data_IF_958715617124
#
_entry.id   IF_958715617124
#
_cell.length_a   1.000
_cell.length_b   1.000
_cell.length_c   1.000
_cell.angle_alpha   90.00
_cell.angle_beta   90.00
_cell.angle_gamma   90.00
#
_symmetry.space_group_name_H-M   'P 1'
#
loop_
_entity.id
_entity.type
_entity.pdbx_description
1 polymer ?
#
# COMPACT_ATOMS: atom_id res chain seq x y z
N UNK A 1 3.55 -5.93 2.85
CA UNK A 1 4.56 -6.17 1.32
C UNK A 1 3.11 -6.70 0.46
N UNK A 2 2.48 -6.31 -0.74
CA UNK A 2 1.22 -7.06 -1.69
C UNK A 2 1.90 -6.93 -3.18
N UNK A 3 3.94 -7.42 -3.09
CA UNK A 3 3.99 -7.61 -4.47
C UNK A 3 4.07 -9.26 -4.55
N UNK A 4 3.50 -9.58 -4.54
CA UNK A 4 3.11 -11.03 -4.51
C UNK A 4 2.50 -11.13 -6.26
N UNK A 5 3.48 -12.68 -6.71
CA UNK A 5 2.59 -13.23 -8.05
C UNK A 5 1.11 -13.17 -7.89
N UNK A 6 0.42 -13.47 -8.68
CA UNK A 6 -1.13 -12.90 -9.20
C UNK A 6 -1.79 -14.06 -8.42
N UNK A 7 -1.31 -15.26 -8.26
CA UNK A 7 -2.30 -16.26 -7.79
C UNK A 7 -1.44 -16.63 -6.23
N UNK A 8 -0.52 -16.19 -5.76
CA UNK A 8 -0.43 -15.88 -4.03
C UNK A 8 -1.21 -15.22 -3.34
N UNK A 9 -2.06 -16.27 -2.62
CA UNK A 9 -2.91 -15.43 -1.12
C UNK A 9 -1.52 -14.35 -0.03
N UNK A 10 -2.34 -13.47 0.08
CA UNK A 10 -1.33 -12.57 0.65
C UNK A 10 -1.27 -12.91 2.67
N UNK A 11 0.25 -13.07 2.97
CA UNK A 11 0.41 -13.81 4.14
C UNK A 11 -0.16 -12.83 5.19
N UNK A 12 0.15 -11.26 5.09
CA UNK A 12 -0.22 -10.24 5.66
C UNK A 12 -1.42 -10.27 5.81
N UNK A 13 -3.01 -10.21 4.60
CA UNK A 13 -4.15 -10.81 4.82
C UNK A 13 -4.20 -11.90 5.47
N UNK A 14 -4.10 -13.05 5.72
CA UNK A 14 -3.96 -13.95 6.01
C UNK A 14 -3.86 -14.13 7.69
N UNK A 15 -2.76 -13.65 7.48
CA UNK A 15 -2.22 -13.03 9.22
C UNK A 15 -3.30 -12.45 9.88
N UNK A 16 -3.77 -11.24 9.34
CA UNK A 16 -4.88 -9.93 10.06
C UNK A 16 -6.09 -11.43 10.70
N UNK A 17 -6.43 -11.93 9.54
CA UNK A 17 -7.66 -12.59 9.66
C UNK A 17 -7.48 -13.83 10.55
N UNK A 18 -6.26 -14.59 10.90
CA UNK A 18 -6.11 -15.54 12.16
C UNK A 18 -5.76 -14.89 13.26
N UNK A 19 -4.92 -13.73 13.68
CA UNK A 19 -4.76 -13.08 14.34
C UNK A 19 -5.35 -11.74 15.43
N UNK A 20 -6.35 -11.51 14.22
CA UNK A 20 -7.14 -10.21 14.29
C UNK A 20 -8.40 -10.35 15.92
N UNK A 21 -8.37 -11.36 15.99
CA UNK A 21 -9.11 -11.85 17.24
C UNK A 21 -8.44 -12.06 18.75
N UNK A 22 -7.02 -12.26 18.75
CA UNK A 22 -6.64 -13.00 19.62
C UNK A 22 -5.94 -11.56 20.79
N UNK A 23 -6.47 -11.45 21.88
CA UNK A 23 -5.92 -10.24 22.95
C UNK A 23 -4.68 -10.20 23.32
N UNK A 24 -4.28 -8.80 22.94
CA UNK A 24 -2.45 -8.12 23.39
C UNK A 24 -2.27 -8.40 21.98
N UNK A 25 -3.26 -8.51 20.28
CA UNK A 25 -2.09 -7.96 19.08
C UNK A 25 -3.57 -6.85 18.62
N UNK A 26 -2.54 -6.41 18.27
CA UNK A 26 -3.25 -4.76 17.45
C UNK A 26 -2.85 -4.89 15.84
N UNK A 27 -3.96 -4.27 15.23
CA UNK A 27 -3.17 -4.15 13.63
C UNK A 27 -3.45 -2.51 13.64
N UNK A 28 -2.06 -1.90 13.43
CA UNK A 28 -2.18 -0.37 13.11
C UNK A 28 -2.04 0.06 11.29
N UNK A 29 -3.08 0.37 10.50
CA UNK A 29 -3.37 0.95 10.05
C UNK A 29 -2.67 2.61 9.68
N UNK A 30 -1.74 2.44 8.57
CA UNK A 30 -1.00 4.41 8.33
C UNK A 30 -1.63 4.43 7.37
N UNK A 31 -1.65 5.54 7.28
CA UNK A 31 -2.31 6.26 5.79
C UNK A 31 -1.34 7.79 5.15
N UNK A 32 -1.57 8.23 3.89
CA UNK A 32 -0.99 9.05 3.29
C UNK A 32 -0.53 9.91 4.36
N UNK A 33 -1.71 10.84 5.14
CA UNK A 33 -0.79 11.52 6.03
C UNK A 33 -0.34 11.27 7.18
N UNK A 34 -0.68 10.12 7.54
CA UNK A 34 0.82 9.35 8.61
C UNK A 34 1.96 9.26 8.28
N UNK A 35 2.36 9.37 7.13
CA UNK A 35 3.68 9.30 6.11
C UNK A 35 4.05 10.81 6.01
N UNK A 36 5.28 11.58 6.72
CA UNK A 36 6.17 12.61 6.49
C UNK A 36 6.72 12.13 5.24
N UNK A 37 7.09 12.76 4.19
CA UNK A 37 8.03 13.00 3.21
C UNK A 37 8.96 14.14 3.14
N UNK A 38 10.29 13.69 2.42
CA UNK A 38 10.67 15.39 1.93
C UNK A 38 10.29 15.93 0.49
N UNK A 39 9.75 16.96 0.86
CA UNK A 39 8.86 17.96 -0.37
C UNK A 39 9.77 17.51 -1.44
N UNK A 40 10.98 16.86 -1.51
CA UNK A 40 11.03 16.14 -3.28
C UNK A 40 11.02 15.07 -3.64
N UNK A 41 11.19 14.41 -2.83
CA UNK A 41 10.01 13.32 -2.78
C UNK A 41 8.58 12.82 -3.37
N UNK A 42 8.17 13.83 -2.18
CA UNK A 42 6.81 13.55 -2.89
C UNK A 42 6.18 14.54 -4.61
N UNK A 43 7.11 15.59 -4.43
CA UNK A 43 7.15 16.12 -6.22
C UNK A 43 7.52 15.26 -6.97
N UNK A 44 8.69 14.18 -7.04
CA UNK A 44 8.87 12.97 -7.70
C UNK A 44 7.32 11.93 -7.52
N UNK A 45 6.66 11.18 -6.86
CA UNK A 45 5.91 10.89 -6.63
C UNK A 45 4.56 11.29 -7.63
N UNK A 46 4.04 12.57 -7.30
CA UNK A 46 2.92 13.16 -8.17
C UNK A 46 3.29 13.09 -9.46
N UNK A 47 4.64 13.31 -9.92
CA UNK A 47 4.76 13.52 -11.42
C UNK A 47 4.78 12.31 -12.26
N UNK A 48 5.50 10.91 -11.50
CA UNK A 48 4.83 9.28 -11.88
C UNK A 48 3.38 9.33 -12.09
N UNK A 49 2.83 10.04 -11.02
CA UNK A 49 1.19 9.82 -10.83
C UNK A 49 0.76 10.53 -11.90
N UNK A 50 0.64 11.67 -12.10
CA UNK A 50 0.37 12.80 -13.08
C UNK A 50 0.77 11.43 -14.86
N UNK A 51 1.81 11.01 -14.75
CA UNK A 51 2.30 10.66 -16.16
C UNK A 51 1.95 9.23 -17.05
N UNK A 52 1.20 8.66 -15.31
CA UNK A 52 0.26 7.18 -15.26
C UNK A 52 -0.64 7.40 -15.74
N UNK A 53 -1.85 8.42 -15.53
CA UNK A 53 -3.20 8.67 -15.59
C UNK A 53 -2.69 9.35 -17.55
N UNK A 54 -2.04 10.23 -17.65
CA UNK A 54 -1.91 10.66 -19.27
C UNK A 54 -1.64 9.73 -20.31
N UNK A 55 -0.67 8.56 -19.64
CA UNK A 55 -0.65 7.25 -20.55
C UNK A 55 -1.51 6.22 -20.51
N UNK A 56 -2.42 6.61 -19.81
CA UNK A 56 -3.31 5.36 -19.58
C UNK A 56 -2.64 3.87 -18.45
N UNK A 57 -1.72 4.06 -18.41
CA UNK A 57 -0.84 2.77 -17.99
C UNK A 57 -0.98 2.86 -16.24
N UNK A 58 -2.24 3.39 -15.65
CA UNK A 58 -2.75 3.51 -14.34
C UNK A 58 -3.24 2.38 -14.00
N UNK A 59 -2.85 1.34 -13.30
CA UNK A 59 -2.83 0.03 -13.12
C UNK A 59 -4.08 -0.05 -12.30
N UNK A 60 -5.23 -0.58 -13.38
CA UNK A 60 -7.03 -0.97 -12.69
C UNK A 60 -6.42 -1.85 -11.38
N UNK A 61 -6.90 -1.77 -10.07
CA UNK A 61 -6.95 -2.13 -9.01
C UNK A 61 -7.86 -3.31 -9.23
#
# INVERSE_FOLDING_TARGET
QIDLPRDQASGLIQVRNILGSIDGIAFVEFTHEDVVRHKLVQRIVEAYTQHAEETGTARRR
#
